data_IF_550572491298
#
_entry.id   IF_550572491298
#
_cell.length_a   1.000
_cell.length_b   1.000
_cell.length_c   1.000
_cell.angle_alpha   90.00
_cell.angle_beta   90.00
_cell.angle_gamma   90.00
#
_symmetry.space_group_name_H-M   'P 1'
#
loop_
_entity.id
_entity.type
_entity.pdbx_description
1 polymer ?
#
# COMPACT_ATOMS: atom_id res chain seq x y z
N UNK A 1 -31.20 14.23 -4.86
CA UNK A 1 -30.73 15.29 -4.04
C UNK A 1 -29.07 15.03 -4.35
N UNK A 2 -28.18 15.33 -5.40
CA UNK A 2 -27.03 14.72 -5.99
C UNK A 2 -25.71 15.48 -5.32
N UNK A 3 -25.25 14.98 -4.11
CA UNK A 3 -24.32 15.22 -3.04
C UNK A 3 -22.97 15.72 -3.97
N UNK A 4 -22.48 16.63 -4.47
CA UNK A 4 -21.17 16.93 -5.30
C UNK A 4 -20.29 16.97 -4.34
N UNK A 5 -19.33 15.72 -4.10
CA UNK A 5 -18.31 16.08 -3.81
C UNK A 5 -17.11 17.01 -3.79
N UNK A 6 -16.83 17.91 -3.21
CA UNK A 6 -16.06 18.93 -3.29
C UNK A 6 -14.63 18.55 -3.33
N UNK A 7 -14.56 17.92 -3.93
CA UNK A 7 -13.33 17.50 -4.08
C UNK A 7 -11.80 18.45 -4.58
N UNK A 8 -11.17 19.14 -3.19
CA UNK A 8 -10.79 19.66 -2.31
C UNK A 8 -9.47 19.25 -3.66
N UNK A 9 -9.20 20.26 -4.75
CA UNK A 9 -7.76 20.12 -5.22
C UNK A 9 -7.09 20.90 -3.87
N UNK A 10 -5.94 20.39 -4.07
CA UNK A 10 -5.07 20.94 -2.82
C UNK A 10 -4.42 21.15 -4.08
N UNK A 11 -4.63 22.57 -4.39
CA UNK A 11 -3.95 23.55 -5.23
C UNK A 11 -1.74 23.06 -4.94
N UNK A 12 -1.48 22.50 -6.12
CA UNK A 12 -0.07 22.56 -6.47
C UNK A 12 1.12 23.75 -6.03
N UNK A 13 0.11 24.58 -5.85
CA UNK A 13 0.97 26.15 -6.15
C UNK A 13 1.37 26.71 -4.83
N UNK A 14 0.83 25.75 -3.71
CA UNK A 14 1.39 25.85 -2.18
C UNK A 14 2.44 25.28 -1.60
N UNK A 15 2.90 24.20 -2.59
CA UNK A 15 4.04 23.55 -2.08
C UNK A 15 5.63 23.85 -1.89
N UNK A 16 5.97 24.68 -1.27
CA UNK A 16 7.28 25.05 -1.37
C UNK A 16 8.20 24.36 -1.47
N UNK A 17 7.94 23.00 -1.03
CA UNK A 17 8.75 21.86 -1.27
C UNK A 17 8.43 21.00 -2.64
N UNK A 18 9.30 21.37 -3.47
CA UNK A 18 8.93 20.44 -4.84
C UNK A 18 9.69 19.15 -4.83
N UNK A 19 8.59 18.56 -5.68
CA UNK A 19 9.71 16.70 -5.89
C UNK A 19 11.13 17.13 -6.47
N UNK A 20 11.89 16.07 -6.22
CA UNK A 20 13.20 15.69 -6.79
C UNK A 20 13.09 15.91 -8.23
N UNK A 21 12.13 14.94 -8.83
CA UNK A 21 12.08 14.86 -10.42
C UNK A 21 11.82 16.30 -10.73
N UNK A 22 10.67 17.34 -10.25
CA UNK A 22 10.69 18.79 -10.80
C UNK A 22 11.90 19.05 -10.84
N UNK A 23 12.74 18.93 -9.72
CA UNK A 23 14.14 19.80 -9.79
C UNK A 23 14.69 19.69 -10.65
N UNK A 24 14.81 18.45 -11.48
CA UNK A 24 15.52 17.63 -12.82
C UNK A 24 15.27 18.85 -13.49
N UNK A 25 13.94 19.09 -14.04
CA UNK A 25 13.63 19.82 -15.10
C UNK A 25 14.01 21.76 -14.63
N UNK A 26 14.74 21.56 -13.71
CA UNK A 26 14.30 23.21 -13.11
C UNK A 26 15.55 24.18 -13.28
N UNK A 27 15.81 24.79 -13.82
CA UNK A 27 16.79 25.90 -14.29
C UNK A 27 17.88 25.90 -14.68
N UNK A 28 18.83 27.40 -15.44
CA UNK A 28 19.65 27.68 -16.33
C UNK A 28 20.83 27.41 -15.62
N UNK A 29 21.02 26.13 -15.32
CA UNK A 29 22.27 25.70 -13.91
C UNK A 29 23.21 25.00 -14.70
N UNK A 30 24.63 25.21 -14.55
CA UNK A 30 25.05 24.26 -15.94
C UNK A 30 25.27 23.31 -14.97
N UNK A 31 24.91 22.51 -13.96
CA UNK A 31 25.28 21.48 -12.75
C UNK A 31 24.39 20.61 -14.01
N UNK A 32 24.88 19.19 -14.38
CA UNK A 32 23.84 17.77 -14.58
C UNK A 32 22.61 18.13 -13.92
N UNK A 33 21.65 17.20 -14.79
CA UNK A 33 20.34 17.53 -13.85
C UNK A 33 20.21 16.36 -12.64
N UNK A 34 21.03 15.25 -12.90
CA UNK A 34 21.61 14.17 -11.99
C UNK A 34 22.25 14.26 -10.72
N UNK A 35 23.36 15.26 -10.91
CA UNK A 35 23.97 16.25 -9.95
C UNK A 35 23.13 16.87 -8.69
N UNK A 36 22.18 17.51 -9.90
CA UNK A 36 21.19 17.97 -8.73
C UNK A 36 19.84 17.40 -8.19
N UNK A 37 19.50 16.33 -8.35
CA UNK A 37 19.05 15.44 -8.15
C UNK A 37 19.46 14.41 -7.01
N UNK A 38 20.77 14.14 -7.27
CA UNK A 38 21.61 13.50 -5.99
C UNK A 38 21.64 14.49 -5.07
N UNK A 39 22.29 15.10 -4.66
CA UNK A 39 22.44 16.74 -4.08
C UNK A 39 20.91 17.30 -3.12
N UNK A 40 19.81 17.37 -4.08
CA UNK A 40 18.66 17.35 -3.11
C UNK A 40 18.18 16.41 -2.48
N UNK A 41 18.50 14.98 -3.24
CA UNK A 41 18.34 13.64 -2.27
C UNK A 41 19.39 14.21 -0.76
N UNK A 42 20.38 13.84 -1.22
CA UNK A 42 21.16 14.41 0.21
C UNK A 42 20.88 14.86 0.94
N UNK A 43 20.24 16.06 0.65
CA UNK A 43 19.91 17.11 1.86
C UNK A 43 18.45 17.19 2.23
N UNK A 44 18.10 15.91 1.84
CA UNK A 44 16.38 15.77 2.34
C UNK A 44 16.73 14.61 2.81
N UNK A 45 17.79 13.83 2.70
CA UNK A 45 17.91 12.25 3.38
C UNK A 45 18.56 13.10 5.07
N UNK A 46 19.34 13.52 4.96
CA UNK A 46 20.24 14.36 5.89
C UNK A 46 19.26 15.35 6.93
N UNK A 47 18.05 15.74 6.75
CA UNK A 47 17.46 16.83 7.01
C UNK A 47 16.89 16.25 8.48
N UNK A 48 17.00 17.05 9.44
CA UNK A 48 16.64 16.72 10.68
C UNK A 48 14.95 16.44 10.78
N UNK A 49 14.32 16.95 10.28
CA UNK A 49 13.22 17.02 9.91
C UNK A 49 12.88 15.60 9.19
N UNK A 50 13.33 14.80 8.93
CA UNK A 50 13.00 13.55 7.45
C UNK A 50 12.77 12.21 8.71
N UNK A 51 12.16 11.72 8.29
CA UNK A 51 11.85 10.08 8.49
C UNK A 51 12.36 9.17 7.55
N UNK A 52 13.57 8.42 8.14
CA UNK A 52 14.09 7.27 7.12
C UNK A 52 13.85 5.93 7.37
N UNK A 53 13.72 5.41 6.64
CA UNK A 53 13.02 3.92 6.41
C UNK A 53 13.83 2.84 7.05
N UNK A 54 15.05 2.99 6.45
CA UNK A 54 15.97 1.95 6.45
C UNK A 54 15.71 0.82 5.72
N UNK A 55 14.88 1.26 4.06
CA UNK A 55 14.86 0.58 3.53
C UNK A 55 15.32 1.10 2.00
N UNK A 56 16.26 0.25 1.21
CA UNK A 56 17.40 0.98 0.57
C UNK A 56 16.46 0.15 -1.16
N UNK A 57 16.29 0.81 -1.65
CA UNK A 57 15.78 0.36 -3.02
C UNK A 57 16.90 1.18 -4.03
N UNK A 58 17.68 0.41 -4.88
CA UNK A 58 18.23 0.92 -6.00
C UNK A 58 19.14 1.82 -5.55
N UNK A 59 19.72 1.45 -4.47
CA UNK A 59 21.11 2.50 -4.16
C UNK A 59 20.26 3.62 -3.48
N UNK A 60 18.77 3.53 -3.27
CA UNK A 60 18.43 5.16 -2.19
C UNK A 60 17.29 4.49 -1.23
N UNK A 61 17.70 5.21 -0.37
CA UNK A 61 16.86 4.99 0.92
C UNK A 61 15.42 5.39 0.70
N UNK A 62 14.74 4.95 1.06
CA UNK A 62 13.01 5.57 1.09
C UNK A 62 12.56 6.27 2.01
N UNK A 63 12.20 7.76 2.36
CA UNK A 63 12.36 8.51 3.45
C UNK A 63 11.25 9.42 3.37
N UNK A 64 10.43 9.82 4.29
CA UNK A 64 9.51 11.36 4.20
C UNK A 64 10.32 12.46 5.01
N UNK A 65 9.80 13.22 4.27
CA UNK A 65 10.32 14.65 5.47
C UNK A 65 8.96 15.23 5.97
N UNK A 66 9.01 15.51 6.75
CA UNK A 66 7.72 15.95 7.72
C UNK A 66 7.67 17.77 7.14
N UNK A 67 7.28 17.69 6.63
CA UNK A 67 7.31 19.61 6.04
C UNK A 67 5.36 20.05 6.57
N UNK A 68 5.71 21.40 6.99
CA UNK A 68 4.66 22.16 7.30
C UNK A 68 2.60 21.43 7.41
N UNK A 69 2.56 20.76 5.74
CA UNK A 69 1.48 20.85 5.02
C UNK A 69 1.21 19.54 5.99
N UNK A 70 2.06 19.07 5.77
CA UNK A 70 2.21 16.90 5.85
C UNK A 70 1.88 17.02 7.71
N UNK A 71 2.71 17.67 8.15
CA UNK A 71 2.12 18.06 9.65
C UNK A 71 0.77 18.25 10.00
N UNK A 72 0.27 19.19 9.71
CA UNK A 72 -1.04 19.88 9.39
C UNK A 72 -2.13 19.17 9.03
N UNK A 73 -2.03 18.09 7.53
CA UNK A 73 -2.43 17.21 7.43
C UNK A 73 -2.41 15.97 8.42
N UNK A 74 -1.79 15.43 9.05
CA UNK A 74 -1.65 14.63 10.32
C UNK A 74 -2.53 15.07 11.21
N UNK A 75 -2.81 16.25 11.61
CA UNK A 75 -3.11 16.95 12.86
C UNK A 75 -4.74 16.62 12.65
N UNK A 76 -5.16 17.02 11.27
CA UNK A 76 -6.59 17.21 10.64
C UNK A 76 -7.28 15.69 10.70
N UNK A 77 -6.42 14.65 10.29
CA UNK A 77 -6.61 13.24 9.89
C UNK A 77 -6.77 12.32 11.39
N UNK A 78 -5.93 12.96 12.41
CA UNK A 78 -6.53 12.26 14.06
C UNK A 78 -7.54 13.27 14.51
N UNK A 79 -7.72 14.60 14.14
CA UNK A 79 -8.86 15.20 14.69
C UNK A 79 -10.01 14.30 13.99
N UNK A 80 -10.40 14.10 13.02
CA UNK A 80 -11.24 13.28 12.51
C UNK A 80 -11.77 11.99 12.84
N UNK A 81 -10.43 11.07 13.10
CA UNK A 81 -10.00 9.92 13.13
C UNK A 81 -10.75 9.79 15.14
N UNK A 82 -10.67 10.39 15.59
CA UNK A 82 -11.29 10.48 16.71
C UNK A 82 -12.64 10.80 16.88
N UNK A 83 -13.25 11.98 15.66
CA UNK A 83 -14.51 12.06 15.67
C UNK A 83 -15.37 10.81 14.94
N UNK A 84 -14.73 9.81 14.18
CA UNK A 84 -15.39 8.78 13.19
C UNK A 84 -15.35 7.53 14.35
N UNK A 85 -14.28 7.78 15.06
CA UNK A 85 -13.99 6.20 16.15
C UNK A 85 -15.04 6.88 17.63
N UNK A 86 -15.71 8.05 17.74
CA UNK A 86 -16.30 8.70 18.80
C UNK A 86 -18.08 8.01 18.04
N UNK A 87 -18.49 8.59 16.78
CA UNK A 87 -19.61 7.60 16.45
C UNK A 87 -19.84 6.40 15.73
N UNK A 88 -18.72 5.83 15.53
CA UNK A 88 -18.51 4.35 15.47
C UNK A 88 -18.64 3.20 17.09
N UNK A 89 -18.28 4.20 18.27
CA UNK A 89 -18.52 3.22 19.12
C UNK A 89 -19.72 3.33 20.10
N UNK A 90 -20.64 4.56 19.11
CA UNK A 90 -21.98 4.98 19.61
C UNK A 90 -23.15 3.79 18.88
N UNK A 91 -22.69 3.68 17.97
CA UNK A 91 -23.23 2.26 16.80
C UNK A 91 -23.57 0.95 17.39
N UNK A 92 -24.97 0.45 17.56
CA UNK A 92 -25.27 -0.91 17.63
C UNK A 92 -24.56 -1.70 17.24
N UNK A 93 -24.20 -3.21 17.28
CA UNK A 93 -23.57 -4.16 16.75
C UNK A 93 -23.94 -4.26 15.22
N UNK A 94 -25.20 -4.57 14.94
CA UNK A 94 -25.91 -4.83 14.31
C UNK A 94 -25.45 -4.08 12.80
N UNK A 95 -25.58 -2.76 13.29
CA UNK A 95 -25.38 -1.75 11.88
C UNK A 95 -23.64 -1.42 12.01
N UNK A 96 -23.10 -1.58 12.95
CA UNK A 96 -21.79 -1.97 12.48
C UNK A 96 -21.11 -2.85 11.43
N UNK A 97 -21.94 -4.50 11.81
CA UNK A 97 -21.68 -5.17 11.38
C UNK A 97 -21.96 -5.48 9.55
N UNK A 98 -23.52 -4.82 9.70
CA UNK A 98 -24.09 -4.35 8.54
C UNK A 98 -23.12 -2.99 7.18
N UNK A 99 -22.96 -2.40 8.15
CA UNK A 99 -21.71 -1.29 7.56
C UNK A 99 -20.51 -1.84 6.62
N UNK A 100 -19.89 -2.36 7.85
CA UNK A 100 -18.70 -3.38 7.69
C UNK A 100 -18.83 -4.07 6.14
N UNK A 101 -19.56 -5.02 6.31
CA UNK A 101 -20.08 -6.00 5.25
C UNK A 101 -20.28 -5.21 3.84
N UNK A 102 -20.53 -4.33 3.72
CA UNK A 102 -20.93 -3.42 2.52
C UNK A 102 -19.53 -2.63 2.15
N UNK A 103 -18.94 -2.01 3.51
CA UNK A 103 -17.62 -1.47 3.37
C UNK A 103 -16.64 -2.76 2.40
N UNK A 104 -16.28 -3.58 3.30
CA UNK A 104 -15.46 -4.49 2.61
C UNK A 104 -15.70 -5.21 0.92
N UNK A 105 -16.99 -4.88 1.21
CA UNK A 105 -17.53 -5.53 0.12
C UNK A 105 -16.84 -4.45 -1.51
N UNK A 106 -17.12 -3.54 -1.06
CA UNK A 106 -16.70 -2.39 -2.10
C UNK A 106 -15.02 -2.17 -1.77
N UNK A 107 -14.53 -1.92 -0.98
CA UNK A 107 -13.21 -2.20 -1.13
C UNK A 107 -12.46 -3.48 -1.78
N UNK A 108 -12.93 -4.84 -1.60
CA UNK A 108 -12.51 -5.84 -2.65
C UNK A 108 -13.16 -5.69 -3.90
N UNK A 109 -14.37 -4.99 -4.44
CA UNK A 109 -14.29 -4.93 -5.54
C UNK A 109 -13.26 -3.65 -6.45
N UNK A 110 -13.15 -2.64 -5.71
CA UNK A 110 -12.03 -1.86 -5.64
C UNK A 110 -10.75 -2.22 -6.57
N UNK A 111 -10.33 -2.83 -5.55
CA UNK A 111 -8.86 -3.56 -5.38
C UNK A 111 -8.18 -4.55 -6.58
N UNK A 112 -9.85 -5.06 -6.86
CA UNK A 112 -10.09 -6.14 -7.80
C UNK A 112 -9.85 -5.78 -9.09
N UNK A 113 -10.62 -4.27 -8.85
CA UNK A 113 -10.58 -3.53 -10.41
C UNK A 113 -9.51 -3.02 -10.47
N UNK A 114 -8.43 -2.41 -9.29
CA UNK A 114 -7.45 -2.06 -10.24
C UNK A 114 -6.47 -3.06 -10.42
N UNK A 115 -6.32 -4.30 -9.73
CA UNK A 115 -5.22 -5.41 -10.08
C UNK A 115 -5.60 -5.89 -11.39
N UNK A 116 -7.02 -5.26 -12.08
CA UNK A 116 -7.61 -5.72 -13.26
C UNK A 116 -8.11 -7.53 -13.47
N UNK A 117 -8.53 -7.56 -12.32
CA UNK A 117 -9.26 -8.84 -11.70
C UNK A 117 -10.81 -8.21 -11.59
N UNK A 118 -11.54 -9.17 -12.54
CA UNK A 118 -13.01 -8.75 -13.06
C UNK A 118 -13.53 -9.94 -11.52
N UNK A 119 -14.73 -9.17 -11.14
CA UNK A 119 -15.29 -9.43 -9.95
C UNK A 119 -16.78 -8.67 -10.31
N UNK A 120 -17.66 -9.43 -9.58
CA UNK A 120 -19.23 -8.81 -9.37
C UNK A 120 -19.48 -8.90 -7.78
N UNK A 121 -20.66 -7.91 -7.64
CA UNK A 121 -21.00 -7.34 -6.33
C UNK A 121 -21.72 -8.61 -5.52
N UNK A 122 -21.72 -9.58 -6.69
CA UNK A 122 -23.11 -11.11 -6.41
C UNK A 122 -21.76 -12.13 -5.80
N UNK A 123 -20.69 -12.09 -6.36
CA UNK A 123 -19.39 -12.93 -6.60
C UNK A 123 -18.75 -12.62 -4.76
N UNK A 124 -18.57 -11.28 -4.69
CA UNK A 124 -18.19 -10.90 -3.38
C UNK A 124 -19.04 -11.12 -2.06
N UNK A 125 -20.46 -10.99 -2.24
CA UNK A 125 -21.41 -11.05 -1.34
C UNK A 125 -21.34 -12.73 -1.09
N UNK A 126 -21.12 -12.98 -1.94
CA UNK A 126 -21.20 -14.98 -2.01
C UNK A 126 -19.78 -15.23 -1.55
N UNK A 127 -18.77 -14.49 -1.72
CA UNK A 127 -17.68 -14.67 -0.75
C UNK A 127 -17.18 -14.25 0.54
N UNK A 128 -17.82 -13.45 0.96
CA UNK A 128 -18.03 -12.64 2.23
C UNK A 128 -19.35 -13.50 3.32
N UNK A 129 -20.20 -14.24 2.52
CA UNK A 129 -21.04 -15.17 3.04
C UNK A 129 -20.09 -16.45 3.92
N UNK A 130 -19.59 -17.10 2.26
CA UNK A 130 -18.78 -17.85 2.58
C UNK A 130 -17.57 -18.46 3.22
N UNK A 131 -16.75 -16.94 3.57
CA UNK A 131 -15.60 -16.75 4.56
C UNK A 131 -16.64 -16.36 6.16
N UNK A 132 -17.44 -16.24 5.81
CA UNK A 132 -18.15 -16.80 7.65
C UNK A 132 -18.55 -18.07 7.90
N UNK A 133 -18.67 -19.01 7.02
CA UNK A 133 -19.24 -20.66 7.35
C UNK A 133 -18.38 -21.05 6.87
N UNK A 134 -16.60 -20.65 6.93
CA UNK A 134 -15.54 -21.47 6.85
C UNK A 134 -15.47 -22.26 5.14
N UNK A 135 -16.38 -22.09 4.26
CA UNK A 135 -16.42 -22.42 3.26
C UNK A 135 -15.86 -21.93 2.19
N UNK A 136 -14.19 -22.46 2.20
CA UNK A 136 -13.23 -22.03 1.27
C UNK A 136 -13.37 -22.23 -0.14
N UNK A 137 -14.65 -22.95 -0.77
CA UNK A 137 -14.81 -23.61 -2.09
C UNK A 137 -15.49 -22.50 -2.72
N UNK A 138 -15.25 -20.95 -2.36
CA UNK A 138 -16.01 -19.78 -3.12
C UNK A 138 -14.74 -19.45 -3.54
N UNK A 139 -15.07 -18.20 -4.63
CA UNK A 139 -14.30 -17.10 -5.15
C UNK A 139 -13.79 -16.37 -4.12
N UNK A 140 -12.57 -16.08 -4.32
CA UNK A 140 -12.22 -14.58 -2.56
C UNK A 140 -12.65 -15.00 -1.59
N UNK A 141 -13.30 -16.18 -1.33
CA UNK A 141 -13.82 -16.09 0.24
C UNK A 141 -12.38 -16.47 1.31
N UNK A 142 -11.30 -16.65 0.81
CA UNK A 142 -9.92 -16.63 1.49
C UNK A 142 -9.85 -15.35 1.71
N UNK A 143 -9.32 -14.33 0.52
CA UNK A 143 -9.37 -12.86 0.74
C UNK A 143 -10.13 -12.39 1.71
N UNK A 144 -12.11 -12.17 1.34
CA UNK A 144 -12.98 -12.11 2.72
C UNK A 144 -12.91 -12.69 3.73
N UNK A 145 -12.09 -13.50 4.41
CA UNK A 145 -11.51 -13.93 5.40
C UNK A 145 -10.88 -12.78 6.03
N UNK A 146 -9.62 -12.60 5.31
CA UNK A 146 -8.56 -11.51 5.54
C UNK A 146 -8.99 -10.03 6.42
N UNK A 147 -10.15 -10.09 5.42
CA UNK A 147 -10.86 -8.28 5.91
C UNK A 147 -11.74 -8.56 6.96
N UNK A 148 -12.91 -9.46 6.94
CA UNK A 148 -13.55 -9.51 8.03
C UNK A 148 -12.78 -9.68 9.37
N UNK A 149 -11.36 -10.21 9.38
CA UNK A 149 -10.48 -10.18 10.46
C UNK A 149 -10.07 -9.10 11.03
N UNK A 150 -9.55 -8.34 10.11
CA UNK A 150 -9.27 -6.83 10.29
C UNK A 150 -10.68 -6.11 10.64
N UNK A 151 -11.87 -6.20 10.21
CA UNK A 151 -13.23 -5.22 10.95
C UNK A 151 -13.95 -5.90 12.51
N UNK A 152 -13.17 -7.13 12.60
CA UNK A 152 -13.82 -7.96 13.73
C UNK A 152 -13.73 -6.89 15.19
N UNK A 153 -14.37 -6.37 15.94
CA UNK A 153 -14.41 -6.11 16.87
C UNK A 153 -13.39 -6.72 18.30
N UNK A 154 -12.94 -8.26 18.15
CA UNK A 154 -12.56 -8.55 18.88
C UNK A 154 -11.02 -8.55 18.82
N UNK A 155 -10.02 -8.08 19.85
CA UNK A 155 -8.87 -7.42 20.38
C UNK A 155 -7.65 -8.11 19.24
N UNK A 156 -8.27 -8.78 18.26
CA UNK A 156 -7.46 -9.95 17.45
C UNK A 156 -6.97 -8.54 15.74
N UNK A 157 -6.46 -7.71 16.14
CA UNK A 157 -5.66 -6.84 14.54
C UNK A 157 -4.81 -8.13 14.48
N UNK A 158 -4.69 -8.61 13.44
CA UNK A 158 -3.55 -9.03 12.42
C UNK A 158 -2.26 -9.06 13.40
N UNK A 159 -1.52 -9.55 13.01
CA UNK A 159 0.17 -9.05 13.46
C UNK A 159 0.55 -8.38 12.03
N UNK A 160 1.51 -7.52 12.41
CA UNK A 160 2.49 -7.20 11.41
C UNK A 160 3.10 -8.68 10.87
N UNK A 161 3.41 -9.05 10.01
CA UNK A 161 4.10 -10.08 9.29
C UNK A 161 5.30 -9.89 9.73
N UNK A 162 5.83 -10.77 10.45
CA UNK A 162 7.04 -11.22 11.54
C UNK A 162 8.49 -11.82 10.77
N UNK A 163 8.04 -12.34 9.40
CA UNK A 163 9.02 -13.06 8.34
C UNK A 163 8.47 -13.04 6.96
N UNK A 164 9.32 -13.17 5.95
CA UNK A 164 9.76 -13.27 4.53
C UNK A 164 8.20 -14.41 4.02
N UNK A 165 8.19 -15.37 5.00
CA UNK A 165 7.04 -16.29 4.78
C UNK A 165 6.36 -16.03 5.34
N UNK A 166 5.40 -15.04 6.18
CA UNK A 166 4.52 -14.92 6.38
C UNK A 166 4.06 -14.15 5.27
N UNK A 167 4.87 -12.96 5.03
CA UNK A 167 4.74 -12.25 3.47
C UNK A 167 4.28 -13.27 2.25
N UNK A 168 4.49 -14.09 2.08
CA UNK A 168 4.10 -15.20 1.08
C UNK A 168 3.06 -15.93 1.71
N UNK A 169 2.79 -16.18 2.92
CA UNK A 169 1.69 -16.98 3.21
C UNK A 169 0.22 -16.19 3.61
N UNK A 170 0.28 -14.92 3.64
CA UNK A 170 -0.69 -13.54 2.80
C UNK A 170 -0.92 -13.22 1.55
N UNK A 171 0.01 -13.40 0.82
CA UNK A 171 -0.08 -13.50 -1.13
C UNK A 171 -0.95 -15.05 -0.98
N UNK A 172 -0.50 -16.37 -0.51
CA UNK A 172 -0.98 -17.26 -1.14
C UNK A 172 -2.51 -17.27 -0.90
N UNK A 173 -3.05 -17.12 0.47
CA UNK A 173 -4.15 -16.27 0.85
C UNK A 173 -4.94 -15.75 0.58
N UNK A 174 -4.46 -14.39 -0.07
CA UNK A 174 -5.67 -13.46 -0.70
C UNK A 174 -5.63 -13.60 -2.04
N UNK A 175 -4.51 -14.60 -3.14
CA UNK A 175 -4.61 -15.07 -4.28
C UNK A 175 -5.03 -16.49 -4.71
N UNK A 176 -5.96 -17.24 -3.44
CA UNK A 176 -6.26 -18.45 -3.45
C UNK A 176 -7.23 -18.93 -5.05
N UNK A 177 -6.75 -19.88 -5.35
CA UNK A 177 -7.80 -19.70 -6.51
C UNK A 177 -7.83 -18.78 -7.70
N UNK A 178 -7.40 -17.94 -8.12
CA UNK A 178 -7.28 -17.28 -8.82
C UNK A 178 -6.30 -16.54 -9.89
N UNK A 179 -4.85 -16.93 -9.36
CA UNK A 179 -3.64 -16.92 -10.20
C UNK A 179 -3.48 -18.09 -11.49
N UNK A 180 -2.90 -17.57 -12.36
CA UNK A 180 -2.59 -18.95 -13.54
C UNK A 180 -1.13 -19.45 -13.22
N UNK A 181 -1.35 -20.20 -14.06
CA UNK A 181 0.25 -21.06 -13.47
C UNK A 181 1.63 -20.09 -13.82
N UNK A 182 1.23 -19.35 -15.11
CA UNK A 182 2.57 -18.98 -15.59
C UNK A 182 2.50 -16.95 -14.48
N UNK A 183 1.27 -16.86 -14.01
CA UNK A 183 1.73 -15.87 -12.34
C UNK A 183 2.03 -16.22 -11.39
N UNK A 184 2.33 -17.89 -11.11
CA UNK A 184 2.84 -17.99 -10.12
C UNK A 184 4.50 -17.96 -9.51
N UNK A 185 4.61 -17.56 -8.27
CA UNK A 185 6.19 -16.95 -7.86
C UNK A 185 6.74 -18.90 -8.46
N UNK A 186 7.90 -18.54 -8.64
CA UNK A 186 8.70 -19.52 -9.75
C UNK A 186 10.26 -19.87 -8.68
N UNK A 187 10.09 -18.71 -7.51
CA UNK A 187 11.20 -18.54 -6.72
C UNK A 187 11.57 -19.77 -5.46
N UNK A 188 11.98 -19.29 -4.31
CA UNK A 188 11.53 -19.82 -3.08
C UNK A 188 10.43 -19.40 -2.21
N UNK A 189 10.61 -18.02 -2.36
CA UNK A 189 9.35 -17.03 -1.52
C UNK A 189 8.73 -16.56 -2.19
N UNK A 190 9.47 -15.99 -3.62
CA UNK A 190 8.71 -14.67 -4.92
C UNK A 190 9.30 -15.03 -5.96
N UNK A 191 8.97 -14.35 -7.04
CA UNK A 191 9.82 -14.20 -8.05
C UNK A 191 11.17 -14.22 -8.66
N UNK A 192 11.59 -14.86 -9.32
CA UNK A 192 12.68 -14.68 -9.87
C UNK A 192 12.74 -13.99 -10.86
N UNK A 193 11.74 -13.96 -12.06
CA UNK A 193 11.95 -12.88 -13.31
C UNK A 193 11.75 -11.70 -13.24
N UNK A 194 11.88 -10.93 -14.02
CA UNK A 194 11.41 -9.51 -14.14
C UNK A 194 9.77 -9.40 -14.10
N UNK A 195 9.71 -8.11 -13.30
CA UNK A 195 7.95 -7.61 -13.64
C UNK A 195 7.89 -6.24 -13.93
N UNK A 196 7.23 -5.87 -14.88
CA UNK A 196 7.19 -4.53 -15.01
C UNK A 196 5.61 -4.16 -14.92
N UNK A 197 5.44 -2.39 -14.82
CA UNK A 197 4.19 -1.57 -14.49
C UNK A 197 4.45 -0.81 -16.18
N UNK A 198 3.80 -1.09 -16.96
CA UNK A 198 3.58 -0.21 -17.90
C UNK A 198 2.30 0.52 -17.86
N UNK A 199 2.23 2.25 -18.24
CA UNK A 199 1.11 2.60 -18.31
C UNK A 199 -0.05 2.26 -19.50
N UNK A 200 -0.98 1.66 -19.28
CA UNK A 200 -1.85 0.89 -20.54
C UNK A 200 -2.41 1.85 -21.63
N UNK A 201 -2.32 3.72 -21.38
CA UNK A 201 -2.15 4.72 -22.45
C UNK A 201 -1.16 4.76 -23.64
N UNK A 202 0.03 4.63 -22.64
CA UNK A 202 1.00 5.20 -24.24
C UNK A 202 2.15 3.62 -24.35
N UNK A 203 1.69 2.31 -23.31
CA UNK A 203 2.57 1.33 -23.70
C UNK A 203 4.28 1.89 -22.91
N UNK A 204 4.19 2.92 -22.24
CA UNK A 204 5.46 3.10 -21.85
C UNK A 204 5.61 2.78 -20.37
N UNK A 205 6.91 1.97 -20.21
CA UNK A 205 7.42 1.31 -18.86
C UNK A 205 7.42 2.59 -17.62
N UNK A 206 6.71 2.08 -16.90
CA UNK A 206 6.42 3.31 -15.19
C UNK A 206 7.57 2.58 -14.66
N UNK A 207 7.68 1.63 -14.08
CA UNK A 207 8.18 0.83 -12.74
C UNK A 207 8.57 -0.59 -13.87
N UNK A 208 9.58 -1.14 -12.51
CA UNK A 208 10.35 -2.30 -12.92
C UNK A 208 10.28 -2.94 -11.59
N UNK A 209 9.93 -3.84 -10.89
CA UNK A 209 10.17 -4.61 -9.92
C UNK A 209 11.91 -4.77 -9.57
N UNK A 210 12.07 -4.90 -8.57
CA UNK A 210 12.83 -5.50 -7.47
C UNK A 210 13.67 -6.95 -7.83
N UNK A 211 14.72 -7.12 -8.54
CA UNK A 211 15.26 -8.26 -9.10
C UNK A 211 16.77 -8.60 -8.76
N UNK A 212 17.36 -9.80 -8.76
CA UNK A 212 16.62 -11.17 -8.31
C UNK A 212 15.82 -11.07 -7.25
N UNK A 213 15.57 -12.33 -6.71
CA UNK A 213 14.71 -12.74 -5.61
C UNK A 213 15.58 -12.73 -4.35
N UNK A 214 16.91 -12.82 -4.59
CA UNK A 214 17.95 -12.25 -3.47
C UNK A 214 17.94 -10.74 -2.81
N UNK A 215 17.80 -9.77 -3.91
CA UNK A 215 17.21 -8.53 -3.33
C UNK A 215 15.95 -8.54 -3.05
N UNK A 216 15.08 -9.05 -3.49
CA UNK A 216 13.45 -9.02 -2.96
C UNK A 216 13.74 -9.50 -1.59
N UNK A 217 14.25 -10.56 -1.04
CA UNK A 217 14.36 -10.72 0.05
C UNK A 217 15.13 -9.66 1.00
N UNK A 218 16.24 -9.24 0.64
CA UNK A 218 17.16 -8.06 1.36
C UNK A 218 16.15 -6.83 1.73
N UNK A 219 15.65 -6.46 0.55
CA UNK A 219 14.31 -5.26 0.52
C UNK A 219 13.49 -5.46 1.29
N UNK A 220 12.63 -7.00 1.39
CA UNK A 220 11.49 -7.14 2.46
C UNK A 220 12.12 -7.57 3.79
N UNK A 221 13.31 -7.51 4.11
CA UNK A 221 13.52 -7.73 5.43
C UNK A 221 13.64 -6.44 6.14
N UNK A 222 14.09 -5.30 5.15
CA UNK A 222 14.57 -4.61 5.60
C UNK A 222 12.41 -3.57 5.66
N UNK A 223 12.30 -4.36 4.98
CA UNK A 223 10.72 -3.40 5.01
C UNK A 223 9.91 -4.12 6.10
N UNK A 224 10.09 -4.97 6.72
CA UNK A 224 9.71 -5.56 7.87
C UNK A 224 10.34 -5.07 9.26
N UNK A 225 11.08 -4.74 9.39
CA UNK A 225 12.19 -3.46 10.13
C UNK A 225 11.25 -2.78 10.42
N UNK A 226 11.13 -1.92 9.09
CA UNK A 226 10.14 -0.59 8.88
C UNK A 226 8.79 -0.83 9.95
N UNK A 227 8.28 -2.05 9.51
CA UNK A 227 6.93 -2.16 9.86
C UNK A 227 6.86 -2.29 11.58
N UNK A 228 8.02 -2.17 12.01
CA UNK A 228 7.80 -2.79 13.14
C UNK A 228 8.81 -1.32 14.11
N UNK A 229 8.72 -0.71 13.49
CA UNK A 229 9.54 1.04 13.80
C UNK A 229 8.54 1.86 14.54
N UNK A 230 8.46 1.76 15.94
CA UNK A 230 7.44 2.37 16.97
C UNK A 230 7.89 3.96 16.72
N UNK A 231 9.17 4.09 16.39
CA UNK A 231 9.91 5.86 16.44
C UNK A 231 9.46 6.48 15.01
N UNK A 232 8.70 5.64 14.17
CA UNK A 232 8.07 6.62 13.02
C UNK A 232 6.86 6.65 13.18
N UNK A 233 5.82 7.96 12.73
CA UNK A 233 4.71 8.07 13.64
C UNK A 233 3.87 7.23 12.55
N UNK A 234 2.44 6.06 13.05
CA UNK A 234 2.27 5.45 12.25
C UNK A 234 2.04 5.34 10.72
N UNK A 235 1.30 6.35 10.67
CA UNK A 235 0.86 7.14 9.14
C UNK A 235 1.83 7.42 8.02
N UNK A 236 2.59 7.59 8.54
CA UNK A 236 4.33 7.94 7.82
C UNK A 236 4.65 6.43 7.88
N UNK A 237 4.65 5.65 8.89
CA UNK A 237 4.83 4.83 8.37
C UNK A 237 4.38 3.78 7.47
N UNK A 238 2.92 3.61 7.71
CA UNK A 238 1.94 3.07 6.75
C UNK A 238 2.51 2.95 5.31
N UNK A 239 2.64 4.78 5.09
CA UNK A 239 2.33 4.80 3.82
C UNK A 239 3.83 4.61 3.07
N UNK A 240 5.11 5.02 4.04
CA UNK A 240 6.34 4.27 3.67
C UNK A 240 6.23 2.79 3.61
N UNK A 241 5.60 2.35 4.01
CA UNK A 241 5.33 0.28 4.05
C UNK A 241 4.94 -0.26 3.06
N UNK A 242 3.66 0.98 2.52
CA UNK A 242 2.51 0.86 1.54
C UNK A 242 3.44 0.83 -0.22
N UNK A 243 4.51 1.95 -0.41
CA UNK A 243 5.02 2.43 -1.24
C UNK A 243 6.21 1.64 -0.97
N UNK A 244 6.84 1.34 -0.49
CA UNK A 244 8.42 0.21 -0.62
C UNK A 244 8.05 -1.06 -1.12
N UNK A 245 6.49 -1.60 -0.32
CA UNK A 245 5.84 -2.50 -1.07
C UNK A 245 5.69 -3.15 -2.21
N UNK A 246 5.13 -1.70 -3.00
CA UNK A 246 4.52 -1.94 -4.46
C UNK A 246 6.20 -1.40 -5.40
N UNK A 247 6.64 -0.79 -4.82
CA UNK A 247 7.97 -0.76 -5.65
C UNK A 247 8.84 -1.40 -5.41
N UNK A 248 9.22 -2.44 -4.39
CA UNK A 248 9.62 -4.09 -4.36
C UNK A 248 8.80 -4.90 -5.50
N UNK A 249 7.39 -5.25 -5.25
CA UNK A 249 7.06 -5.34 -5.80
C UNK A 249 6.96 -7.05 -6.39
N UNK A 250 7.12 -7.94 -5.17
CA UNK A 250 7.83 -8.74 -5.05
C UNK A 250 6.98 -10.71 -5.71
N UNK A 251 5.70 -10.55 -6.05
CA UNK A 251 5.19 -11.21 -7.24
C UNK A 251 4.60 -10.75 -8.27
N UNK A 252 4.30 -11.68 -9.28
CA UNK A 252 4.13 -11.50 -10.85
C UNK A 252 2.74 -10.75 -10.88
N UNK A 253 1.68 -11.40 -10.16
CA UNK A 253 0.45 -10.55 -9.76
C UNK A 253 -0.04 -10.57 -8.65
N UNK A 254 -0.84 -9.81 -7.88
CA UNK A 254 -1.45 -10.07 -6.86
C UNK A 254 -0.83 -8.84 -5.88
N UNK A 255 0.45 -8.77 -6.13
CA UNK A 255 0.83 -7.33 -5.03
C UNK A 255 -0.28 -6.59 -4.14
N UNK A 256 -1.04 -5.64 -5.54
CA UNK A 256 -1.96 -4.50 -4.59
C UNK A 256 -3.22 -5.58 -3.45
N UNK A 257 -2.88 -6.63 -3.61
CA UNK A 257 -3.70 -7.59 -2.92
C UNK A 257 -3.38 -7.82 -1.62
N UNK A 258 -2.00 -7.92 -1.53
CA UNK A 258 -0.99 -8.50 -0.51
C UNK A 258 -0.69 -7.20 0.45
#
# INVERSE_FOLDING_TARGET
MACKSAGTRIRSDYMDYKSIRRTLHMGESTERPQDRAEREYRARIEGWSTFRSGVTLRGHEVFVVNFRELAALLDTIREQDTVVTSLWNSLPREVKHAYLNDLIGTEMLSTNGIEGVRSTRKEISDALQAARTNDSGKRFSEFAKLFLTLGDDDDKVPDIPGTLEDIRRIYDQVTAGELKDDDMPDGDLFRKGPVFIDDTATGRRIHTGIEPESEIKVALTQWLALAKDKSIPPLIRAAMCHFAFEYIHPFYDGNGRT
#
